data_IF_139854424784
#
_entry.id   IF_139854424784
#
_cell.length_a   1.000
_cell.length_b   1.000
_cell.length_c   1.000
_cell.angle_alpha   90.00
_cell.angle_beta   90.00
_cell.angle_gamma   90.00
#
_symmetry.space_group_name_H-M   'P 1'
#
loop_
_entity.id
_entity.type
_entity.pdbx_description
1 polymer ?
#
# COMPACT_ATOMS: atom_id res chain seq x y z
N UNK A 1 -21.08 -12.41 12.70
CA UNK A 1 -21.44 -10.98 12.92
C UNK A 1 -19.88 -10.38 12.13
N UNK A 2 -18.99 -11.05 12.69
CA UNK A 2 -17.46 -10.06 12.28
C UNK A 2 -17.67 -10.46 10.82
N UNK A 3 -17.53 -11.92 10.53
CA UNK A 3 -17.10 -11.91 9.08
C UNK A 3 -18.01 -11.52 7.57
N UNK A 4 -19.69 -10.94 8.64
CA UNK A 4 -20.24 -10.18 7.44
C UNK A 4 -19.79 -8.86 7.56
N UNK A 5 -19.51 -8.48 8.30
CA UNK A 5 -18.68 -6.70 8.65
C UNK A 5 -17.35 -6.83 6.94
N UNK A 6 -16.29 -7.79 7.34
CA UNK A 6 -15.44 -8.03 6.66
C UNK A 6 -15.66 -8.09 4.89
N UNK A 7 -16.46 -8.54 4.78
CA UNK A 7 -17.22 -9.32 3.63
C UNK A 7 -17.63 -7.72 2.82
N UNK A 8 -18.48 -7.43 3.93
CA UNK A 8 -19.29 -5.86 3.51
C UNK A 8 -18.08 -4.52 3.43
N UNK A 9 -17.33 -4.37 3.83
CA UNK A 9 -15.61 -3.87 3.44
C UNK A 9 -15.27 -3.92 2.29
N UNK A 10 -15.08 -5.33 1.99
CA UNK A 10 -14.49 -5.90 0.35
C UNK A 10 -15.36 -5.48 -0.67
N UNK A 11 -16.56 -5.77 -0.33
CA UNK A 11 -17.63 -5.53 -1.51
C UNK A 11 -17.65 -3.91 -1.63
N UNK A 12 -17.14 -3.05 -0.57
CA UNK A 12 -17.09 -1.74 -0.87
C UNK A 12 -16.35 -0.92 -1.62
N UNK A 13 -15.04 -2.19 -1.54
CA UNK A 13 -13.77 -1.75 -2.42
C UNK A 13 -13.73 -1.94 -3.62
N UNK A 14 -14.42 -3.45 -3.58
CA UNK A 14 -14.76 -3.45 -5.22
C UNK A 14 -15.56 -2.72 -6.28
N UNK A 15 -16.62 -2.43 -5.12
CA UNK A 15 -17.77 -1.24 -5.84
C UNK A 15 -16.67 -0.03 -6.24
N UNK A 16 -15.86 0.74 -5.43
CA UNK A 16 -15.06 1.50 -5.80
C UNK A 16 -14.04 1.41 -6.56
N UNK A 17 -13.46 0.04 -6.95
CA UNK A 17 -12.38 -0.11 -7.59
C UNK A 17 -13.27 -0.13 -9.00
N UNK A 18 -14.58 -1.09 -9.40
CA UNK A 18 -14.84 -1.13 -10.79
C UNK A 18 -15.45 -0.02 -10.92
N UNK A 19 -15.91 0.97 -10.13
CA UNK A 19 -16.25 2.32 -10.62
C UNK A 19 -15.12 3.47 -11.32
N UNK A 20 -13.95 3.22 -10.67
CA UNK A 20 -13.12 3.85 -11.31
C UNK A 20 -12.55 3.56 -12.60
N UNK A 21 -12.20 2.02 -12.92
CA UNK A 21 -12.17 1.45 -14.03
C UNK A 21 -13.20 1.86 -14.83
N UNK A 22 -14.83 2.21 -14.74
CA UNK A 22 -15.28 2.10 -15.83
C UNK A 22 -15.62 3.89 -16.21
N UNK A 23 -15.28 4.80 -15.07
CA UNK A 23 -15.45 6.07 -15.24
C UNK A 23 -13.64 6.62 -15.97
N UNK A 24 -12.73 6.01 -15.48
CA UNK A 24 -11.36 6.75 -16.19
C UNK A 24 -10.58 5.46 -16.18
N UNK A 25 -10.97 4.44 -17.29
CA UNK A 25 -9.91 3.09 -17.86
C UNK A 25 -8.30 3.40 -18.14
N UNK A 26 -7.68 2.92 -17.13
CA UNK A 26 -6.53 3.29 -17.37
C UNK A 26 -5.97 2.47 -18.61
N UNK A 27 -5.32 3.78 -19.18
CA UNK A 27 -5.14 3.87 -20.68
C UNK A 27 -3.32 4.24 -20.88
N UNK A 28 -3.10 2.83 -21.90
CA UNK A 28 -1.38 3.56 -21.83
C UNK A 28 -1.27 4.71 -22.83
N UNK A 29 -0.18 5.72 -21.81
CA UNK A 29 0.19 6.94 -22.41
C UNK A 29 1.47 6.27 -23.47
N UNK A 30 1.61 7.28 -24.31
CA UNK A 30 2.91 7.08 -25.11
C UNK A 30 4.14 7.33 -24.14
N UNK A 31 4.81 6.93 -25.16
CA UNK A 31 6.58 6.90 -23.58
C UNK A 31 7.11 8.35 -23.72
N UNK A 32 7.52 8.88 -22.42
CA UNK A 32 8.05 9.79 -22.31
C UNK A 32 9.59 9.02 -23.26
N UNK A 33 10.19 10.05 -23.64
CA UNK A 33 11.21 10.22 -24.71
C UNK A 33 12.32 10.27 -23.68
N UNK A 34 13.43 9.90 -23.02
CA UNK A 34 14.54 10.09 -22.64
C UNK A 34 15.54 10.02 -23.50
N UNK A 35 16.12 11.41 -24.20
CA UNK A 35 17.18 10.66 -24.76
C UNK A 35 18.56 11.44 -24.41
N UNK A 36 18.84 9.91 -24.46
CA UNK A 36 20.45 9.78 -24.15
C UNK A 36 21.36 9.41 -25.02
N UNK A 37 22.35 10.85 -25.08
CA UNK A 37 23.36 10.98 -26.25
C UNK A 37 24.81 9.73 -25.71
N UNK A 38 24.78 9.20 -26.67
CA UNK A 38 26.28 7.98 -26.41
C UNK A 38 27.19 8.59 -27.16
N UNK A 39 28.26 9.43 -26.45
CA UNK A 39 29.33 9.75 -26.75
C UNK A 39 30.36 8.87 -27.36
N UNK A 40 29.98 7.35 -26.94
CA UNK A 40 31.33 6.28 -27.57
C UNK A 40 30.73 5.57 -29.05
N UNK A 41 29.73 6.18 -29.57
CA UNK A 41 29.08 5.46 -30.99
C UNK A 41 28.39 6.24 -31.73
N UNK A 42 28.11 7.44 -31.21
CA UNK A 42 28.07 8.58 -32.26
C UNK A 42 26.31 8.30 -32.67
N UNK A 43 25.65 7.86 -31.83
CA UNK A 43 24.02 7.67 -31.80
C UNK A 43 23.20 7.88 -30.97
N UNK A 44 22.49 8.31 -31.14
CA UNK A 44 21.33 8.79 -30.12
C UNK A 44 20.14 7.68 -29.69
N UNK A 45 20.06 7.06 -28.64
CA UNK A 45 19.24 6.14 -27.84
C UNK A 45 18.17 7.05 -27.47
N UNK A 46 17.04 6.35 -27.74
CA UNK A 46 16.17 7.22 -27.25
C UNK A 46 15.22 6.18 -26.01
N UNK A 47 14.93 6.58 -25.32
CA UNK A 47 14.62 5.41 -24.09
C UNK A 47 13.19 5.62 -23.97
N UNK A 48 12.33 4.48 -24.01
CA UNK A 48 10.67 4.85 -24.09
C UNK A 48 10.64 4.35 -22.42
N UNK A 49 9.89 5.22 -21.71
CA UNK A 49 9.13 4.75 -20.34
C UNK A 49 7.44 4.48 -20.83
N UNK A 50 7.12 3.35 -20.76
CA UNK A 50 5.53 3.18 -20.76
C UNK A 50 5.45 3.28 -19.34
N UNK A 51 4.24 4.09 -19.50
CA UNK A 51 3.24 4.51 -18.11
C UNK A 51 2.18 4.19 -18.16
N UNK A 52 1.08 3.48 -17.50
CA UNK A 52 -0.25 3.31 -17.29
C UNK A 52 -1.06 5.06 -16.26
N UNK A 53 -0.92 5.52 -17.43
CA UNK A 53 -2.03 6.83 -16.78
C UNK A 53 -3.20 7.12 -17.19
N UNK A 54 -4.33 7.65 -16.29
CA UNK A 54 -5.61 8.37 -16.66
C UNK A 54 -5.84 9.74 -16.20
N UNK A 55 -6.90 10.53 -17.34
CA UNK A 55 -6.86 11.73 -17.18
C UNK A 55 -6.83 12.26 -15.63
N UNK A 56 -7.45 11.52 -14.66
CA UNK A 56 -7.68 11.91 -13.39
C UNK A 56 -7.02 11.48 -12.36
N UNK A 57 -5.55 11.03 -12.65
CA UNK A 57 -5.10 9.90 -12.15
C UNK A 57 -4.73 10.23 -10.76
N UNK A 58 -4.48 11.54 -10.65
CA UNK A 58 -4.07 12.59 -9.25
C UNK A 58 -5.09 12.29 -8.52
N UNK A 59 -6.52 13.29 -8.81
CA UNK A 59 -7.90 12.97 -7.90
C UNK A 59 -8.12 11.71 -7.49
N UNK A 60 -8.39 10.57 -8.22
CA UNK A 60 -8.58 9.45 -7.81
C UNK A 60 -8.14 8.93 -7.02
N UNK A 61 -6.52 8.54 -6.94
CA UNK A 61 -5.32 8.72 -6.20
C UNK A 61 -5.73 8.95 -4.66
N UNK A 62 -5.51 10.43 -4.46
CA UNK A 62 -5.98 11.43 -3.38
C UNK A 62 -7.02 10.52 -2.82
N UNK A 63 -8.52 10.20 -3.50
CA UNK A 63 -9.30 9.66 -2.82
C UNK A 63 -9.22 8.64 -2.43
N UNK A 64 -8.87 7.77 -2.93
CA UNK A 64 -8.63 6.48 -1.99
C UNK A 64 -7.94 6.42 -1.04
N UNK A 65 -6.71 7.18 -1.37
CA UNK A 65 -5.55 7.18 -0.33
C UNK A 65 -6.52 7.96 1.40
N UNK A 66 -7.23 8.34 1.00
CA UNK A 66 -7.96 9.33 2.14
C UNK A 66 -9.12 8.27 2.42
N UNK A 67 -9.38 7.17 1.79
CA UNK A 67 -10.47 6.51 2.21
C UNK A 67 -9.95 5.38 2.89
N UNK A 68 -8.37 4.72 2.36
CA UNK A 68 -7.86 3.74 2.94
C UNK A 68 -7.51 4.20 4.34
N UNK A 69 -6.81 5.50 4.26
CA UNK A 69 -6.30 6.25 5.72
C UNK A 69 -7.59 6.57 6.81
N UNK A 70 -8.73 6.74 6.61
CA UNK A 70 -9.58 6.91 7.55
C UNK A 70 -10.00 5.03 7.95
N UNK A 71 -9.68 4.10 7.12
CA UNK A 71 -10.17 3.23 7.73
C UNK A 71 -8.78 2.15 8.39
N UNK A 72 -7.67 2.83 8.44
CA UNK A 72 -6.55 2.73 9.05
C UNK A 72 -6.90 3.12 10.00
N UNK A 73 -6.70 4.41 10.38
CA UNK A 73 -7.12 4.98 11.38
C UNK A 73 -8.13 5.01 12.33
N UNK A 74 -9.36 3.97 12.13
CA UNK A 74 -10.34 3.49 12.40
C UNK A 74 -9.59 1.93 13.15
N UNK A 75 -9.31 1.40 12.30
CA UNK A 75 -8.64 0.08 12.93
C UNK A 75 -7.42 0.54 14.30
N UNK A 76 -6.51 1.38 14.16
CA UNK A 76 -5.90 1.70 14.97
C UNK A 76 -6.62 2.41 16.24
N UNK A 77 -7.43 3.06 16.38
CA UNK A 77 -8.27 3.61 17.27
C UNK A 77 -9.01 2.31 17.97
N UNK A 78 -9.48 1.76 17.37
CA UNK A 78 -10.22 -0.13 17.70
C UNK A 78 -8.92 -0.93 18.23
N UNK A 79 -7.91 -1.16 18.00
CA UNK A 79 -6.72 -1.44 18.09
C UNK A 79 -6.46 -1.16 19.81
N UNK A 80 -6.57 0.07 20.44
CA UNK A 80 -6.09 1.32 21.15
C UNK A 80 -6.97 0.42 22.52
N UNK A 81 -8.55 0.76 21.77
CA UNK A 81 -9.40 0.33 22.74
C UNK A 81 -9.40 -1.30 23.53
N UNK A 82 -9.38 -1.99 22.25
CA UNK A 82 -8.77 -3.26 22.45
C UNK A 82 -8.20 -3.87 23.47
N UNK A 83 -6.83 -3.03 23.46
CA UNK A 83 -5.71 -3.11 24.84
C UNK A 83 -6.04 -2.67 25.71
N UNK A 84 -7.45 -1.27 26.20
CA UNK A 84 -7.58 -0.96 27.35
C UNK A 84 -8.76 -2.56 27.93
N UNK A 85 -9.34 -3.25 27.26
CA UNK A 85 -9.91 -4.22 27.93
C UNK A 85 -9.00 -5.39 27.54
N UNK A 86 -7.85 -5.79 27.39
CA UNK A 86 -7.04 -6.92 27.49
C UNK A 86 -6.69 -7.25 29.21
N UNK A 87 -6.94 -6.33 29.70
CA UNK A 87 -6.37 -6.13 31.09
C UNK A 87 -7.50 -7.65 31.85
N UNK A 88 -8.64 -7.55 31.20
CA UNK A 88 -9.83 -8.98 31.14
C UNK A 88 -10.48 -10.24 30.66
N UNK A 89 -9.21 -10.17 29.81
CA UNK A 89 -9.26 -11.53 28.95
C UNK A 89 -7.89 -11.96 28.15
N UNK A 90 -7.41 -12.91 28.48
CA UNK A 90 -6.45 -13.58 28.64
C UNK A 90 -6.14 -13.93 26.61
N UNK A 91 -6.90 -13.43 25.95
CA UNK A 91 -6.60 -13.76 24.77
C UNK A 91 -5.56 -12.91 24.00
N UNK A 92 -4.08 -13.63 24.38
CA UNK A 92 -2.64 -13.69 23.80
C UNK A 92 -3.00 -13.44 22.29
N UNK A 93 -3.57 -13.69 21.63
CA UNK A 93 -3.71 -13.10 20.19
C UNK A 93 -4.48 -11.58 19.78
N UNK A 94 -5.04 -11.33 20.81
CA UNK A 94 -5.31 -9.82 20.53
C UNK A 94 -3.99 -8.37 20.58
N UNK A 95 -3.36 -9.28 21.37
CA UNK A 95 -1.86 -8.03 21.28
C UNK A 95 -1.31 -8.27 19.98
N UNK A 96 -0.73 -9.46 19.71
CA UNK A 96 -0.26 -9.10 18.37
C UNK A 96 -1.06 -8.72 17.21
N UNK A 97 -2.37 -8.75 17.13
CA UNK A 97 -3.04 -8.16 16.16
C UNK A 97 -2.71 -7.07 16.38
N UNK A 98 -3.16 -6.64 17.48
CA UNK A 98 -2.55 -4.64 17.85
C UNK A 98 -1.52 -4.42 16.89
N UNK A 99 -0.02 -4.51 17.58
CA UNK A 99 1.19 -4.61 17.01
C UNK A 99 1.18 -4.91 15.07
N UNK A 100 0.41 -5.95 14.70
CA UNK A 100 0.45 -6.08 13.15
C UNK A 100 -0.25 -4.78 12.69
N UNK A 101 -1.43 -4.24 13.14
CA UNK A 101 -2.46 -3.14 12.86
C UNK A 101 -0.96 -1.68 12.62
N UNK A 102 -0.44 -1.32 13.79
CA UNK A 102 0.63 -0.70 13.96
C UNK A 102 1.80 -0.85 12.69
N UNK A 103 2.29 -2.09 12.61
CA UNK A 103 3.41 -1.92 11.45
C UNK A 103 2.53 -1.32 10.25
N UNK A 104 2.07 -2.31 9.82
CA UNK A 104 1.12 -2.43 8.27
C UNK A 104 0.88 -0.14 8.60
N UNK A 105 0.25 0.30 9.13
CA UNK A 105 -0.26 1.79 9.34
C UNK A 105 1.25 2.60 9.17
N UNK A 106 1.99 2.39 9.86
CA UNK A 106 3.35 2.80 9.45
C UNK A 106 4.10 2.56 8.75
N UNK A 107 4.29 1.52 8.21
CA UNK A 107 4.70 1.36 6.73
C UNK A 107 4.31 1.87 5.75
N UNK A 108 2.63 1.91 5.34
CA UNK A 108 1.99 2.52 4.65
C UNK A 108 2.11 4.04 3.94
N UNK A 109 1.71 4.27 5.78
CA UNK A 109 2.06 6.05 5.59
C UNK A 109 3.84 6.79 5.31
N UNK A 110 4.94 5.48 5.65
CA UNK A 110 6.11 5.68 4.69
C UNK A 110 6.05 6.06 3.31
N UNK A 111 5.53 4.54 2.85
CA UNK A 111 5.80 4.12 1.87
C UNK A 111 5.13 5.56 1.24
N UNK A 112 3.67 5.63 1.19
CA UNK A 112 2.89 6.44 0.36
C UNK A 112 3.98 8.31 0.58
N UNK A 113 4.20 8.54 1.56
CA UNK A 113 5.25 9.59 1.62
C UNK A 113 6.23 9.47 0.66
N UNK A 114 7.05 8.19 0.83
CA UNK A 114 8.34 8.15 -0.08
C UNK A 114 8.01 8.77 -1.87
N UNK A 115 7.01 7.69 -2.12
CA UNK A 115 6.48 7.26 -3.91
C UNK A 115 6.27 8.85 -3.75
N UNK A 116 5.21 9.77 -2.90
CA UNK A 116 4.93 10.87 -3.36
C UNK A 116 6.14 11.98 -3.61
N UNK A 117 7.21 12.13 -2.80
CA UNK A 117 7.90 12.21 -3.01
C UNK A 117 9.31 12.04 -4.35
N UNK A 118 8.91 10.74 -4.20
CA UNK A 118 9.93 10.20 -5.77
C UNK A 118 9.06 10.50 -6.90
N UNK A 119 7.44 10.67 -7.26
CA UNK A 119 6.93 11.19 -7.75
C UNK A 119 7.66 11.81 -9.34
N UNK A 120 8.42 13.26 -8.11
CA UNK A 120 7.85 14.20 -9.05
C UNK A 120 10.09 14.23 -10.11
N UNK A 121 10.59 12.95 -9.79
CA UNK A 121 11.68 12.55 -10.09
C UNK A 121 11.95 11.79 -11.30
N UNK A 122 13.09 11.53 -12.26
CA UNK A 122 12.98 10.55 -13.49
C UNK A 122 13.30 8.90 -13.12
N UNK A 123 13.35 8.90 -12.14
CA UNK A 123 14.24 7.74 -11.38
C UNK A 123 12.84 6.37 -11.17
N UNK A 124 12.36 6.46 -11.91
CA UNK A 124 11.58 5.11 -11.58
C UNK A 124 11.72 4.14 -11.12
N UNK A 125 13.07 3.57 -10.94
CA UNK A 125 13.67 2.19 -10.67
C UNK A 125 13.49 2.63 -9.49
N UNK A 126 13.71 3.68 -8.85
CA UNK A 126 14.00 4.10 -6.77
C UNK A 126 12.46 3.93 -6.73
N UNK A 127 11.21 4.39 -7.65
CA UNK A 127 9.94 4.35 -7.17
C UNK A 127 9.82 3.08 -6.68
N UNK A 128 9.85 2.16 -7.81
CA UNK A 128 9.38 0.63 -8.10
C UNK A 128 10.39 -0.06 -6.49
N UNK A 129 11.50 0.14 -6.58
CA UNK A 129 12.20 -0.45 -5.42
C UNK A 129 11.28 -0.18 -4.17
N UNK A 130 11.47 1.38 -3.54
CA UNK A 130 10.61 1.25 -2.33
C UNK A 130 9.37 0.81 -2.13
N UNK A 131 8.54 0.60 -3.47
CA UNK A 131 6.90 -0.08 -3.18
C UNK A 131 7.49 -1.00 -2.68
N UNK A 132 8.34 -1.89 -3.85
CA UNK A 132 9.01 -3.75 -3.45
C UNK A 132 9.30 -3.55 -1.84
N UNK A 133 10.00 -2.92 -1.32
CA UNK A 133 10.75 -2.73 -0.02
C UNK A 133 9.32 -2.76 0.82
N UNK A 134 9.00 -1.42 0.41
CA UNK A 134 7.34 -1.15 2.07
C UNK A 134 7.25 -2.58 1.50
N UNK A 135 6.35 -3.24 0.88
CA UNK A 135 5.07 -3.83 0.81
C UNK A 135 5.85 -5.37 1.55
N UNK A 136 7.26 -5.96 1.54
CA UNK A 136 7.83 -6.93 1.46
C UNK A 136 7.90 -7.03 3.09
N UNK A 137 8.31 -5.73 3.91
CA UNK A 137 8.74 -5.59 5.44
C UNK A 137 7.34 -5.93 5.99
N UNK A 138 6.43 -5.06 5.16
CA UNK A 138 5.22 -4.92 5.79
C UNK A 138 4.20 -6.43 5.74
N UNK A 139 4.58 -7.30 4.73
CA UNK A 139 3.99 -8.32 5.25
C UNK A 139 4.61 -9.44 6.02
N UNK A 140 6.02 -9.68 5.45
CA UNK A 140 6.96 -10.47 6.50
C UNK A 140 7.02 -9.72 8.19
N UNK A 141 6.86 -8.61 8.18
CA UNK A 141 6.90 -8.49 9.60
C UNK A 141 5.54 -8.80 10.58
N UNK A 142 4.29 -7.86 9.76
CA UNK A 142 2.86 -8.52 9.82
C UNK A 142 2.84 -10.30 9.92
N UNK A 143 3.44 -11.23 9.08
CA UNK A 143 2.88 -13.02 9.35
C UNK A 143 3.75 -13.28 10.62
N UNK A 144 5.08 -12.59 11.07
CA UNK A 144 5.96 -12.75 11.93
C UNK A 144 5.56 -12.76 13.40
N UNK A 145 4.47 -10.62 13.19
CA UNK A 145 3.70 -10.88 14.45
C UNK A 145 3.04 -11.97 14.66
N UNK A 146 1.95 -12.04 13.95
CA UNK A 146 0.58 -13.33 13.87
C UNK A 146 1.04 -14.52 14.70
N UNK A 147 1.77 -15.23 13.14
CA UNK A 147 1.95 -16.12 13.23
C UNK A 147 3.54 -17.06 14.10
N UNK A 148 3.77 -15.98 14.47
CA UNK A 148 5.48 -16.23 15.63
C UNK A 148 5.25 -17.04 16.63
N UNK A 149 4.82 -16.40 17.69
CA UNK A 149 4.72 -16.61 18.82
C UNK A 149 3.64 -17.96 18.77
N UNK A 150 2.67 -18.37 17.58
CA UNK A 150 1.80 -19.99 17.47
C UNK A 150 2.84 -21.32 17.41
N UNK A 151 3.96 -20.76 16.73
CA UNK A 151 5.16 -21.52 15.97
C UNK A 151 5.99 -21.83 17.54
N UNK A 152 6.19 -20.98 18.29
CA UNK A 152 7.17 -21.20 19.09
C UNK A 152 6.43 -21.50 20.10
N UNK A 153 5.24 -21.94 20.29
CA UNK A 153 4.69 -22.78 21.46
C UNK A 153 4.14 -24.24 21.27
N UNK A 154 4.37 -24.32 19.98
CA UNK A 154 3.95 -25.58 19.39
C UNK A 154 5.49 -26.51 19.74
N UNK A 155 6.49 -26.29 20.19
CA UNK A 155 7.72 -26.82 20.26
C UNK A 155 8.25 -26.80 21.72
#
# INVERSE_FOLDING_TARGET
>A
MLYVFVISMVICDVIILVTLATLSPITLTKPISLNTYNFKTDTNEIGHIISCTCQYKTEYTIAIYCYKALLLLFGVFFSIQLRGLRNYSKEVHTGNTTFAIYNITAIGIVGVICVVALSNTTNHQAMYSVIAVCILIGVTASLLLLFGKSIQGLW
#
